data_IF_196794394458
#
_entry.id   IF_196794394458
#
_cell.length_a   1.000
_cell.length_b   1.000
_cell.length_c   1.000
_cell.angle_alpha   90.00
_cell.angle_beta   90.00
_cell.angle_gamma   90.00
#
_symmetry.space_group_name_H-M   'P 1'
#
loop_
_entity.id
_entity.type
_entity.pdbx_description
1 polymer ?
#
# COMPACT_ATOMS: atom_id res chain seq x y z
N UNK A 1 2.80 26.34 13.71
CA UNK A 1 2.03 25.82 13.28
C UNK A 1 2.19 24.05 14.05
N UNK A 2 1.01 23.78 14.21
CA UNK A 2 0.93 22.66 16.14
C UNK A 2 0.76 21.42 14.70
N UNK A 3 1.96 20.55 15.75
CA UNK A 3 1.51 19.11 14.71
C UNK A 3 0.57 18.24 14.29
N UNK A 4 -0.22 18.59 14.71
CA UNK A 4 -1.62 18.08 14.49
C UNK A 4 -2.45 18.52 13.40
N UNK A 5 -1.85 19.90 12.45
CA UNK A 5 -2.04 20.22 11.57
C UNK A 5 -1.40 19.56 10.34
N UNK A 6 -0.26 19.05 10.76
CA UNK A 6 0.55 18.37 9.35
C UNK A 6 0.11 17.33 10.03
N UNK A 7 -0.08 16.51 10.74
CA UNK A 7 -0.76 15.20 11.17
C UNK A 7 -2.24 15.45 9.78
N UNK A 8 -3.08 16.08 10.48
CA UNK A 8 -4.44 16.25 9.08
C UNK A 8 -4.02 16.11 7.94
N UNK A 9 -2.96 17.00 7.46
CA UNK A 9 -2.32 17.64 5.93
C UNK A 9 -1.90 16.01 5.32
N UNK A 10 -1.37 15.20 5.73
CA UNK A 10 -0.89 14.31 5.89
C UNK A 10 -1.88 13.44 5.55
N UNK A 11 -2.68 12.82 6.58
CA UNK A 11 -4.04 12.54 6.63
C UNK A 11 -4.68 12.25 4.96
N UNK A 12 -4.73 13.88 4.72
CA UNK A 12 -5.93 14.37 3.73
C UNK A 12 -5.04 13.67 2.31
N UNK A 13 -3.88 13.80 2.41
CA UNK A 13 -2.47 13.66 0.83
C UNK A 13 -3.22 12.33 0.88
N UNK A 14 -2.56 11.21 2.12
CA UNK A 14 -2.70 9.75 1.87
C UNK A 14 -4.30 9.42 1.04
N UNK A 15 -5.41 10.31 2.16
CA UNK A 15 -6.87 9.73 1.51
C UNK A 15 -7.13 10.30 0.15
N UNK A 16 -6.57 11.14 -0.26
CA UNK A 16 -6.53 11.63 -1.48
C UNK A 16 -6.03 10.21 -2.65
N UNK A 17 -4.70 10.31 -2.51
CA UNK A 17 -3.94 9.04 -3.24
C UNK A 17 -4.81 7.80 -3.22
N UNK A 18 -5.29 7.71 -2.08
CA UNK A 18 -5.53 6.05 -1.59
C UNK A 18 -6.90 6.29 -2.92
N UNK A 19 -8.10 7.30 -2.67
CA UNK A 19 -9.24 7.52 -3.68
C UNK A 19 -8.89 7.12 -4.55
N UNK A 20 -7.65 8.11 -5.29
CA UNK A 20 -6.88 8.09 -6.58
C UNK A 20 -6.87 6.48 -7.10
N UNK A 21 -5.76 5.79 -6.46
CA UNK A 21 -5.80 4.54 -6.68
C UNK A 21 -6.30 3.39 -6.73
N UNK A 22 -7.69 3.76 -5.25
CA UNK A 22 -8.57 2.65 -4.88
C UNK A 22 -8.57 1.71 -6.02
N UNK A 23 -9.08 1.49 -6.67
CA UNK A 23 -9.58 0.24 -7.55
C UNK A 23 -8.34 -0.77 -7.53
N UNK A 24 -6.67 -0.03 -7.65
CA UNK A 24 -5.61 -1.16 -7.45
C UNK A 24 -5.37 -1.29 -5.56
N UNK A 25 -5.22 -0.42 -5.40
CA UNK A 25 -5.24 -0.23 -3.43
C UNK A 25 -6.21 -1.62 -2.99
N UNK A 26 -7.36 -1.97 -3.55
CA UNK A 26 -8.66 -2.69 -3.01
C UNK A 26 -7.67 -3.90 -3.22
N UNK A 27 -7.51 -4.42 -4.40
CA UNK A 27 -6.62 -5.70 -5.05
C UNK A 27 -5.84 -6.09 -3.89
N UNK A 28 -4.96 -5.05 -3.71
CA UNK A 28 -3.62 -5.27 -3.25
C UNK A 28 -4.28 -5.61 -1.40
N UNK A 29 -5.14 -4.86 -0.37
CA UNK A 29 -5.44 -5.03 0.23
C UNK A 29 -6.00 -6.17 0.59
N UNK A 30 -7.02 -6.94 -0.39
CA UNK A 30 -7.47 -8.04 -0.44
C UNK A 30 -6.77 -9.37 -0.24
N UNK A 31 -5.52 -9.08 -0.85
CA UNK A 31 -4.58 -10.32 -1.09
C UNK A 31 -3.73 -10.32 -0.01
N UNK A 32 -3.35 -8.92 0.63
CA UNK A 32 -2.57 -9.05 1.64
C UNK A 32 -3.36 -9.04 3.24
N UNK A 33 -4.54 -8.84 3.23
CA UNK A 33 -5.26 -9.16 4.22
C UNK A 33 -6.71 -9.87 3.47
N UNK A 34 -6.66 -10.88 3.53
CA UNK A 34 -7.39 -12.45 2.83
C UNK A 34 -8.54 -12.65 3.32
N UNK A 35 -8.75 -12.04 4.93
CA UNK A 35 -9.83 -12.25 6.22
C UNK A 35 -10.75 -11.29 5.51
N UNK A 36 -10.52 -10.33 4.71
CA UNK A 36 -11.40 -8.93 5.00
C UNK A 36 -12.00 -8.93 3.57
N UNK A 37 -13.25 -9.22 3.16
CA UNK A 37 -13.71 -8.78 2.40
C UNK A 37 -14.40 -7.74 1.50
N UNK A 38 -14.53 -7.86 0.11
CA UNK A 38 -15.01 -6.87 -1.14
C UNK A 38 -15.97 -5.72 -0.31
N UNK A 39 -16.94 -6.20 -0.10
CA UNK A 39 -17.76 -5.95 0.87
C UNK A 39 -17.28 -4.76 2.19
N UNK A 40 -16.26 -5.11 3.16
CA UNK A 40 -15.93 -4.52 4.02
C UNK A 40 -15.06 -3.32 3.68
N UNK A 41 -14.39 -3.62 2.66
CA UNK A 41 -13.49 -2.71 2.04
C UNK A 41 -14.18 -1.50 1.41
N UNK A 42 -15.54 -1.87 0.80
CA UNK A 42 -16.00 -0.86 0.06
C UNK A 42 -17.06 0.21 1.11
N UNK A 43 -17.32 -0.67 2.02
CA UNK A 43 -18.32 0.18 3.19
C UNK A 43 -17.87 1.10 4.27
N UNK A 44 -16.23 1.03 3.61
CA UNK A 44 -15.28 2.22 4.23
C UNK A 44 -15.23 3.54 4.03
N UNK A 45 -15.58 5.01 4.69
CA UNK A 45 -16.30 5.80 4.16
C UNK A 45 -14.97 6.65 4.25
N UNK A 46 -13.58 6.28 4.87
CA UNK A 46 -12.08 6.83 4.86
C UNK A 46 -11.37 6.35 5.97
N UNK A 47 -9.97 6.69 5.91
CA UNK A 47 -9.45 6.10 6.04
C UNK A 47 -8.89 5.62 7.65
N UNK A 48 -9.59 5.98 8.61
CA UNK A 48 -9.74 5.57 9.73
C UNK A 48 -10.98 3.92 10.06
N UNK A 49 -12.10 4.59 9.14
CA UNK A 49 -13.34 3.83 9.17
C UNK A 49 -12.43 2.10 8.14
N UNK A 50 -11.62 2.63 7.29
CA UNK A 50 -10.91 1.48 6.59
C UNK A 50 -9.78 0.44 7.73
N UNK A 51 -9.04 1.55 8.50
CA UNK A 51 -8.20 0.82 9.14
C UNK A 51 -8.83 -0.22 10.24
N UNK A 52 -9.94 0.33 10.88
CA UNK A 52 -10.73 0.05 12.14
C UNK A 52 -11.56 -1.57 11.49
N UNK A 53 -11.75 -0.98 10.43
CA UNK A 53 -12.80 -2.54 9.54
C UNK A 53 -11.24 -3.36 9.39
N UNK A 54 -10.60 -3.25 8.72
CA UNK A 54 -9.70 -4.33 8.46
C UNK A 54 -8.82 -4.73 9.92
N UNK A 55 -8.79 -4.18 11.49
CA UNK A 55 -7.56 -4.48 11.91
C UNK A 55 -9.21 -5.22 12.88
N UNK A 56 -10.40 -4.97 13.09
CA UNK A 56 -11.31 -5.81 13.40
C UNK A 56 -11.42 -7.74 12.71
N UNK A 57 -11.47 -7.40 11.08
CA UNK A 57 -11.49 -8.77 10.10
C UNK A 57 -10.65 -9.42 10.73
N UNK A 58 -9.31 -8.47 10.73
CA UNK A 58 -7.96 -9.65 10.14
C UNK A 58 -7.53 -10.08 11.55
N UNK A 59 -8.33 -9.55 12.93
CA UNK A 59 -7.37 -9.28 14.55
C UNK A 59 -6.19 -9.13 14.36
N UNK A 60 -5.93 -8.07 13.19
CA UNK A 60 -4.65 -6.83 13.43
C UNK A 60 -4.63 -5.53 14.37
N UNK A 61 -3.71 -5.30 15.07
CA UNK A 61 -3.58 -4.05 15.75
C UNK A 61 -3.70 -2.52 14.35
N UNK A 62 -4.80 -1.78 14.72
CA UNK A 62 -5.29 -0.51 13.75
C UNK A 62 -3.55 0.30 13.60
N UNK A 63 -2.18 0.33 14.44
CA UNK A 63 -1.64 0.40 14.05
C UNK A 63 -0.07 0.13 12.64
N UNK A 64 -1.12 -0.84 13.38
CA UNK A 64 -0.06 -1.93 11.75
C UNK A 64 -0.57 -1.78 10.58
N UNK A 65 -1.98 -1.97 10.71
CA UNK A 65 -3.19 -1.88 9.43
C UNK A 65 -2.78 -0.53 8.94
N UNK A 66 -2.64 0.84 9.93
CA UNK A 66 -2.52 2.03 9.27
C UNK A 66 -0.65 2.29 8.60
N UNK A 67 0.18 1.57 9.15
CA UNK A 67 1.11 1.41 8.39
C UNK A 67 1.33 0.98 7.36
N UNK A 68 0.87 -0.22 7.14
CA UNK A 68 0.52 -0.69 6.01
C UNK A 68 -0.25 -0.05 4.68
N UNK A 69 -1.37 0.54 5.27
CA UNK A 69 -1.80 1.58 3.99
C UNK A 69 -0.73 2.84 3.40
N UNK A 70 -0.22 3.32 4.47
CA UNK A 70 1.18 4.05 3.91
C UNK A 70 1.82 3.89 3.10
N UNK A 71 2.34 2.40 3.56
CA UNK A 71 3.57 1.42 2.38
C UNK A 71 2.49 1.60 0.98
N UNK A 72 1.75 0.92 1.21
CA UNK A 72 0.84 0.55 0.18
C UNK A 72 0.64 2.12 -0.96
N UNK A 73 -0.30 3.28 -0.38
CA UNK A 73 -0.20 4.15 -1.02
C UNK A 73 1.30 5.07 -1.58
N UNK A 74 2.34 4.50 -1.44
CA UNK A 74 3.83 5.08 -1.43
C UNK A 74 4.36 5.99 -0.87
N UNK A 75 3.53 6.81 0.30
CA UNK A 75 4.01 8.06 0.91
C UNK A 75 5.49 7.06 1.68
N UNK A 76 5.86 6.02 2.06
CA UNK A 76 7.10 5.73 2.24
C UNK A 76 7.06 5.12 1.58
N UNK A 77 7.58 4.20 0.56
CA UNK A 77 7.75 3.24 -0.19
C UNK A 77 9.52 3.33 -1.43
N UNK A 78 9.92 3.78 -0.29
CA UNK A 78 11.58 3.27 -0.67
C UNK A 78 11.69 1.89 -0.08
N UNK A 79 11.11 0.63 -0.82
CA UNK A 79 11.59 -0.37 0.07
C UNK A 79 10.45 -1.17 0.28
N UNK A 80 9.94 -2.48 -0.15
CA UNK A 80 9.47 -3.27 0.86
C UNK A 80 7.95 -2.45 0.75
N UNK A 81 6.72 -3.51 0.09
CA UNK A 81 6.72 -5.28 -0.54
C UNK A 81 5.55 -5.00 -1.89
N UNK A 82 6.34 -5.60 -2.97
CA UNK A 82 5.56 -5.96 -3.88
C UNK A 82 5.28 -7.89 -3.72
N UNK A 83 4.48 -7.89 -2.55
CA UNK A 83 3.80 -9.09 -3.05
C UNK A 83 3.26 -9.12 -4.38
N UNK A 84 3.50 -10.13 -5.18
CA UNK A 84 2.76 -9.75 -6.73
C UNK A 84 3.97 -9.04 -8.13
N UNK A 85 5.60 -9.20 -8.31
CA UNK A 85 5.55 -9.72 -9.51
C UNK A 85 6.93 -10.31 -9.22
N UNK A 86 6.92 -11.24 -9.68
CA UNK A 86 8.11 -12.38 -10.26
C UNK A 86 8.66 -11.59 -11.59
N UNK A 87 9.32 -10.58 -11.05
CA UNK A 87 10.06 -9.09 -12.05
C UNK A 87 11.33 -8.95 -11.10
N UNK A 88 12.29 -10.15 -10.29
CA UNK A 88 13.54 -9.34 -9.86
C UNK A 88 14.38 -10.39 -10.86
N UNK A 89 14.40 -10.69 -11.90
CA UNK A 89 15.29 -10.97 -13.22
C UNK A 89 15.91 -10.35 -14.27
N UNK A 90 15.75 -9.10 -14.31
CA UNK A 90 16.38 -8.24 -15.50
C UNK A 90 17.66 -8.20 -15.08
N UNK A 91 18.44 -9.41 -14.90
CA UNK A 91 19.88 -9.09 -15.72
C UNK A 91 19.72 -8.94 -17.30
N UNK A 92 19.42 -7.78 -17.46
CA UNK A 92 20.18 -7.81 -18.98
C UNK A 92 21.26 -6.56 -19.00
N UNK A 93 22.23 -7.13 -18.55
CA UNK A 93 23.41 -6.39 -18.45
C UNK A 93 25.37 -7.31 -18.95
N UNK A 94 24.83 -8.12 -19.99
CA UNK A 94 26.11 -8.40 -20.42
C UNK A 94 25.90 -9.25 -22.25
N UNK A 95 25.62 -7.78 -22.82
CA UNK A 95 25.57 -7.48 -24.14
C UNK A 95 27.20 -7.80 -24.30
N UNK A 96 28.37 -8.38 -24.60
CA UNK A 96 29.08 -8.30 -25.04
C UNK A 96 30.12 -8.71 -26.02
N UNK A 97 29.60 -7.99 -27.37
CA UNK A 97 30.35 -8.48 -28.66
C UNK A 97 31.58 -8.20 -28.82
N UNK A 98 32.17 -8.49 -29.46
CA UNK A 98 34.00 -8.61 -30.29
C UNK A 98 35.18 -8.84 -28.91
N UNK A 99 35.90 -9.68 -29.74
CA UNK A 99 36.98 -9.67 -29.01
C UNK A 99 38.04 -11.08 -29.72
N UNK A 100 38.18 -10.39 -30.75
CA UNK A 100 39.18 -11.54 -31.84
C UNK A 100 40.61 -11.33 -30.95
N UNK A 101 41.34 -12.51 -30.38
CA UNK A 101 42.87 -12.96 -30.80
C UNK A 101 42.87 -13.81 -30.10
#
# INVERSE_FOLDING_TARGET
>A
MSQQQQEEQQRQRVEQQLRQNWRQLRYRLLDQFGQVSTADLDAATGIQDLVARIADRTHHSERYVENRLRELVGVGAQGGIGIGNERIGIDQGQNQPFGAR
#
